data_IF_208465917510
#
_entry.id   IF_208465917510
#
_cell.length_a   1.000
_cell.length_b   1.000
_cell.length_c   1.000
_cell.angle_alpha   90.00
_cell.angle_beta   90.00
_cell.angle_gamma   90.00
#
_symmetry.space_group_name_H-M   'P 1'
#
loop_
_entity.id
_entity.type
_entity.pdbx_description
1 polymer ?
#
# COMPACT_ATOMS: atom_id res chain seq x y z
N UNK A 1 2.26 -12.11 -10.05
CA UNK A 1 0.69 -11.64 -9.96
C UNK A 1 0.59 -10.82 -11.11
N UNK A 2 0.11 -9.79 -10.99
CA UNK A 2 -0.41 -8.38 -11.61
C UNK A 2 -0.58 -7.75 -10.26
N UNK A 3 -0.10 -6.85 -9.71
CA UNK A 3 -0.85 -5.64 -9.33
C UNK A 3 -1.51 -5.02 -9.93
N UNK A 4 -3.17 -5.08 -9.20
CA UNK A 4 -3.96 -4.09 -9.73
C UNK A 4 -4.52 -2.72 -8.48
N UNK A 5 -5.13 -1.99 -8.39
CA UNK A 5 -5.89 -1.01 -8.17
C UNK A 5 -6.76 -0.79 -8.69
N UNK A 6 -7.96 -0.73 -8.01
CA UNK A 6 -9.38 -0.31 -8.55
C UNK A 6 -10.30 0.12 -7.17
N UNK A 7 -10.24 1.52 -7.49
CA UNK A 7 -11.13 2.44 -6.50
C UNK A 7 -12.45 2.84 -7.04
N UNK A 8 -13.90 2.78 -6.16
CA UNK A 8 -15.30 3.47 -6.66
C UNK A 8 -15.21 4.40 -5.29
N UNK A 9 -15.83 5.45 -6.11
CA UNK A 9 -16.37 6.70 -5.44
C UNK A 9 -15.47 6.78 -4.14
N UNK A 10 -14.46 6.41 -4.17
CA UNK A 10 -13.46 7.06 -2.79
C UNK A 10 -14.36 6.17 -1.94
N UNK A 11 -14.97 5.58 -2.20
CA UNK A 11 -15.57 4.11 -0.74
C UNK A 11 -15.15 2.99 -0.61
N UNK A 12 -14.31 2.66 -1.98
CA UNK A 12 -14.29 1.41 -1.67
C UNK A 12 -13.05 1.33 -2.54
N UNK A 13 -12.00 0.19 -1.72
CA UNK A 13 -10.67 0.26 -2.82
C UNK A 13 -10.09 -1.36 -2.70
N UNK A 14 -10.36 -1.86 -4.03
CA UNK A 14 -9.99 -3.21 -4.07
C UNK A 14 -8.33 -3.62 -5.10
N UNK A 15 -7.66 -4.17 -3.99
CA UNK A 15 -6.14 -3.98 -4.17
C UNK A 15 -5.31 -5.71 -4.61
N UNK A 16 -4.77 -5.69 -5.38
CA UNK A 16 -4.52 -7.12 -6.11
C UNK A 16 -2.85 -7.35 -6.35
N UNK A 17 -2.18 -8.27 -5.59
CA UNK A 17 -0.80 -8.14 -5.53
C UNK A 17 -0.38 -8.16 -4.20
N UNK A 18 -1.29 -7.99 -3.36
CA UNK A 18 -0.94 -7.89 -1.65
C UNK A 18 0.07 -9.15 -1.29
N UNK A 19 1.00 -9.09 -0.91
CA UNK A 19 1.62 -10.11 0.12
C UNK A 19 1.94 -10.19 1.49
N UNK A 20 1.64 -8.87 2.38
CA UNK A 20 1.52 -8.95 3.21
C UNK A 20 0.95 -7.71 3.78
N UNK A 21 0.27 -8.00 5.01
CA UNK A 21 -0.08 -6.47 5.70
C UNK A 21 0.91 -6.30 6.96
N UNK A 22 1.68 -4.97 6.31
CA UNK A 22 2.28 -4.22 7.54
C UNK A 22 1.70 -3.36 8.76
N UNK A 23 0.43 -2.99 8.38
CA UNK A 23 -0.14 -2.23 9.83
C UNK A 23 -1.99 -1.72 9.13
N UNK A 24 -2.30 -1.84 9.67
CA UNK A 24 -3.44 -1.55 9.97
C UNK A 24 -4.20 -0.88 11.08
N UNK A 25 -5.44 0.27 10.81
CA UNK A 25 -6.11 1.06 11.56
C UNK A 25 -7.15 1.86 10.99
N UNK A 26 -7.77 2.52 11.92
CA UNK A 26 -8.80 3.37 11.04
C UNK A 26 -8.33 4.15 10.28
N UNK A 27 -7.64 4.77 10.17
CA UNK A 27 -7.01 5.64 9.49
C UNK A 27 -5.69 5.73 8.41
N UNK A 28 -5.26 4.86 8.50
CA UNK A 28 -4.16 4.33 7.88
C UNK A 28 -4.04 2.93 7.74
N UNK A 29 -4.24 1.90 6.05
CA UNK A 29 -4.15 0.66 6.19
C UNK A 29 -1.98 0.79 4.86
N UNK A 30 -1.39 0.13 5.52
CA UNK A 30 0.12 -0.33 5.20
C UNK A 30 0.14 -1.58 4.52
N UNK A 31 0.34 -1.80 3.22
CA UNK A 31 0.66 -2.78 2.66
C UNK A 31 1.71 -3.21 2.19
N UNK A 32 2.59 -4.48 2.27
CA UNK A 32 3.08 -5.02 1.23
C UNK A 32 2.40 -5.61 -0.13
N UNK A 33 3.38 -5.16 -1.53
CA UNK A 33 2.82 -5.47 -2.59
C UNK A 33 4.32 -6.23 -3.59
N UNK A 34 3.92 -6.94 -4.29
CA UNK A 34 4.96 -6.75 -5.59
C UNK A 34 5.23 -5.88 -6.07
N UNK A 35 5.06 -4.46 -6.49
CA UNK A 35 5.57 -3.02 -6.55
C UNK A 35 6.07 -2.40 -5.57
N UNK A 36 5.98 -2.71 -4.05
CA UNK A 36 6.65 -2.17 -2.67
C UNK A 36 5.54 -2.37 -2.01
N UNK A 37 5.86 -0.99 -0.86
CA UNK A 37 5.18 -0.81 0.44
C UNK A 37 4.24 0.17 -0.04
N UNK A 38 2.34 0.10 -0.37
CA UNK A 38 1.48 1.00 -0.67
C UNK A 38 1.29 1.25 0.73
N UNK A 39 1.14 2.54 1.14
CA UNK A 39 0.08 3.23 2.17
C UNK A 39 -1.22 3.46 1.70
N UNK A 40 -1.90 3.56 2.21
CA UNK A 40 -3.76 4.41 2.18
C UNK A 40 -4.05 4.78 3.11
N UNK A 41 -4.41 5.98 3.05
CA UNK A 41 -4.44 6.81 4.26
C UNK A 41 -6.45 7.22 3.98
N UNK A 42 -6.94 7.52 5.07
CA UNK A 42 -8.32 7.84 4.77
C UNK A 42 -9.65 8.23 6.42
N UNK A 43 -10.43 7.47 6.03
CA UNK A 43 -11.39 7.95 7.62
C UNK A 43 -11.88 6.60 7.61
N UNK A 44 -11.99 5.98 8.53
CA UNK A 44 -13.05 4.78 8.84
C UNK A 44 -12.55 3.54 7.62
N UNK A 45 -11.14 3.82 7.57
CA UNK A 45 -10.86 2.28 6.62
C UNK A 45 -11.17 1.10 7.70
N UNK A 46 -11.40 0.01 6.44
CA UNK A 46 -11.97 -1.39 7.21
C UNK A 46 -11.59 -2.28 5.94
N UNK A 47 -10.63 -3.51 6.87
CA UNK A 47 -10.63 -4.67 5.76
C UNK A 47 -12.07 -5.56 5.42
N UNK A 48 -12.31 -5.57 4.69
CA UNK A 48 -13.60 -5.99 3.95
C UNK A 48 -13.91 -7.79 3.94
N UNK A 49 -12.66 -7.94 3.31
CA UNK A 49 -12.28 -8.96 2.17
C UNK A 49 -10.70 -9.14 2.53
N UNK A 50 -10.14 -9.97 3.04
CA UNK A 50 -8.22 -10.50 3.01
C UNK A 50 -8.61 -11.95 2.58
N UNK A 51 -7.87 -11.96 1.33
CA UNK A 51 -7.48 -13.88 1.13
C UNK A 51 -5.85 -13.47 0.12
N UNK A 52 -5.24 -13.92 1.43
CA UNK A 52 -3.62 -13.94 1.17
C UNK A 52 -3.06 -15.00 0.24
N UNK A 53 -3.72 -15.86 -0.09
CA UNK A 53 -4.02 -16.77 -1.23
C UNK A 53 -4.08 -16.43 -2.28
N UNK A 54 -4.89 -15.51 -2.48
CA UNK A 54 -4.91 -15.08 -4.04
C UNK A 54 -4.69 -13.62 -3.89
N UNK A 55 -3.99 -12.96 -3.10
CA UNK A 55 -2.90 -12.24 -2.81
C UNK A 55 -4.15 -10.73 -2.99
N UNK A 56 -5.11 -10.66 -2.70
CA UNK A 56 -6.41 -9.91 -3.10
C UNK A 56 -6.90 -9.55 -1.40
N UNK A 57 -7.12 -8.25 -1.50
CA UNK A 57 -7.71 -7.26 -0.53
C UNK A 57 -8.63 -6.09 -0.76
N UNK A 58 -9.60 -5.86 -0.24
CA UNK A 58 -11.17 -5.09 -0.19
C UNK A 58 -10.75 -4.18 0.97
N UNK A 59 -10.88 -2.88 1.05
CA UNK A 59 -10.67 -2.10 1.68
C UNK A 59 -12.33 -0.81 1.56
N UNK A 60 -12.65 -0.84 2.32
CA UNK A 60 -13.96 0.10 2.21
C UNK A 60 -13.76 1.48 3.28
N UNK A 61 -14.46 2.59 3.25
CA UNK A 61 -14.26 3.63 3.91
C UNK A 61 -13.65 4.60 2.67
N UNK A 62 -13.25 6.24 3.24
CA UNK A 62 -12.96 6.80 2.77
C UNK A 62 -11.23 7.11 2.81
N UNK A 63 -11.36 7.02 1.42
CA UNK A 63 -9.72 7.18 0.60
C UNK A 63 -9.65 8.60 0.34
N UNK A 64 -8.52 9.19 1.05
CA UNK A 64 -8.06 10.50 1.18
C UNK A 64 -6.69 10.39 -0.08
N UNK A 65 -5.60 9.32 0.26
CA UNK A 65 -4.50 9.34 -0.62
C UNK A 65 -4.30 7.79 -0.46
N UNK A 66 -3.53 7.66 -1.67
CA UNK A 66 -2.64 6.76 -1.67
C UNK A 66 -1.34 6.81 -2.07
N UNK A 67 -0.37 5.63 -1.45
CA UNK A 67 1.43 6.63 -1.73
C UNK A 67 2.40 5.48 -1.88
N UNK A 68 2.94 5.34 -2.85
CA UNK A 68 3.71 3.70 -2.47
C UNK A 68 5.31 4.56 -2.50
N UNK A 69 5.81 4.22 -1.50
CA UNK A 69 6.84 3.92 -0.89
C UNK A 69 8.04 3.07 -1.34
N UNK A 70 8.77 3.16 -2.19
CA UNK A 70 9.93 2.64 -2.33
C UNK A 70 10.75 1.98 -0.95
N UNK A 71 10.96 0.45 0.02
CA UNK A 71 11.38 0.16 0.38
C UNK A 71 13.00 0.76 0.13
N UNK A 72 13.48 1.87 0.79
CA UNK A 72 14.64 2.05 1.00
C UNK A 72 15.48 1.08 1.26
N UNK A 73 16.36 -0.11 0.53
CA UNK A 73 16.92 -0.64 0.76
C UNK A 73 18.04 1.24 0.24
N UNK A 74 18.51 0.71 1.82
CA UNK A 74 19.28 2.50 1.64
C UNK A 74 20.46 2.12 0.71
N UNK A 75 20.42 3.23 -0.29
CA UNK A 75 21.46 3.27 -1.23
C UNK A 75 22.54 4.60 -0.75
N UNK A 76 23.26 4.06 0.55
CA UNK A 76 24.29 5.10 0.60
C UNK A 76 25.39 4.68 -1.19
N UNK A 77 25.01 6.47 -0.95
CA UNK A 77 26.49 6.26 -2.08
C UNK A 77 26.69 7.17 -3.22
N UNK A 78 25.78 8.01 -3.32
CA UNK A 78 25.26 9.07 -4.24
C UNK A 78 25.96 10.35 -3.47
N UNK A 79 26.13 10.83 -2.46
CA UNK A 79 26.37 12.50 -1.86
C UNK A 79 28.26 12.26 -1.66
N UNK A 80 28.44 11.26 -1.34
CA UNK A 80 30.06 11.42 -0.88
C UNK A 80 30.79 11.75 -2.38
N UNK A 81 30.93 11.82 -3.49
CA UNK A 81 31.45 12.29 -4.66
C UNK A 81 31.38 13.40 -5.28
N UNK A 82 30.60 14.40 -4.22
CA UNK A 82 30.72 15.89 -4.67
C UNK A 82 30.91 17.28 -3.30
N UNK A 83 31.48 15.82 -2.68
CA UNK A 83 32.17 16.99 -1.47
C UNK A 83 33.51 16.23 -0.86
N UNK A 84 34.26 16.04 -2.12
CA UNK A 84 35.90 15.55 -2.26
C UNK A 84 36.46 17.36 -2.79
#
# INVERSE_FOLDING_TARGET
MGHNITMEGRGSLAVTGVEDVAAFDENQIALYTSEGMLIISGVQLHINKLSVESGEMAIEGVIDSLEYTEQMKKRGGFIAKLFG
#
